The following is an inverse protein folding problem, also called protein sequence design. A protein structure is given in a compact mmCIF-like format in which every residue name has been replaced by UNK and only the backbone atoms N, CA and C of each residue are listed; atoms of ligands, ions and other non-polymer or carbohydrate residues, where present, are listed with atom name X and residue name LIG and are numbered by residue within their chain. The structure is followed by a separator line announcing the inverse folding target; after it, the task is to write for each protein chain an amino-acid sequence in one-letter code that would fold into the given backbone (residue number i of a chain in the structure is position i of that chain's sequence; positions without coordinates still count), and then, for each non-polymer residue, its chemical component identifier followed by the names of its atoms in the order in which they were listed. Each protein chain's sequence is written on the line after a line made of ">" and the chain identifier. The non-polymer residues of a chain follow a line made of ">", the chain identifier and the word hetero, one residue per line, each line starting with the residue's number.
data_IF_820171162337
#
_entry.id   IF_820171162337
#
_cell.length_a   1.000
_cell.length_b   1.000
_cell.length_c   1.000
_cell.angle_alpha   90.00
_cell.angle_beta   90.00
_cell.angle_gamma   90.00
#
_symmetry.space_group_name_H-M   'P 1'
#
loop_
_entity.id
_entity.type
_entity.pdbx_description
1 polymer ?
#
# COMPACT_ATOMS: atom_id res chain seq x y z
N UNK A 1 -6.08 23.71 -4.02
CA UNK A 1 -6.38 22.69 -2.61
C UNK A 1 -6.29 23.37 -1.62
N UNK A 2 -7.43 23.18 -1.08
CA UNK A 2 -7.77 23.57 0.46
C UNK A 2 -6.84 23.01 1.58
N UNK A 3 -6.93 23.40 2.54
CA UNK A 3 -6.70 22.12 3.79
C UNK A 3 -7.46 21.30 4.50
N UNK A 4 -9.27 21.95 4.08
CA UNK A 4 -10.27 21.11 4.28
C UNK A 4 -9.93 19.41 3.42
N UNK A 5 -9.78 19.54 1.98
CA UNK A 5 -9.31 19.01 0.83
C UNK A 5 -8.62 18.20 1.17
N UNK A 6 -6.95 18.38 1.89
CA UNK A 6 -6.56 17.52 2.60
C UNK A 6 -6.79 16.29 3.53
N UNK A 7 -7.24 17.51 4.50
CA UNK A 7 -8.02 16.33 5.89
C UNK A 7 -8.75 14.96 4.73
N UNK A 8 -9.50 15.74 4.07
CA UNK A 8 -10.67 14.57 3.50
C UNK A 8 -9.59 13.63 2.80
N UNK A 9 -9.09 14.09 1.77
CA UNK A 9 -7.89 13.10 0.92
C UNK A 9 -7.25 12.44 1.66
N UNK A 10 -6.54 13.20 2.87
CA UNK A 10 -5.83 12.21 4.40
C UNK A 10 -6.82 11.09 4.62
N UNK A 11 -7.81 11.18 5.02
CA UNK A 11 -9.24 10.56 5.69
C UNK A 11 -9.25 8.80 4.46
N UNK A 12 -9.57 9.42 3.30
CA UNK A 12 -9.37 8.44 2.17
C UNK A 12 -8.18 7.31 2.04
N UNK A 13 -7.14 7.70 2.07
CA UNK A 13 -5.57 7.16 2.58
C UNK A 13 -5.29 6.46 3.13
N UNK A 14 -5.77 6.82 4.73
CA UNK A 14 -5.58 5.92 6.02
C UNK A 14 -6.85 4.91 5.49
N UNK A 15 -7.91 4.88 4.97
CA UNK A 15 -8.63 3.51 4.41
C UNK A 15 -7.74 3.29 4.00
N UNK A 16 -7.28 3.05 2.65
CA UNK A 16 -6.53 2.70 1.69
C UNK A 16 -5.56 1.86 2.78
N UNK A 17 -4.78 2.47 3.71
CA UNK A 17 -3.64 1.74 4.00
C UNK A 17 -3.98 0.83 5.75
N UNK A 18 -5.52 1.00 5.75
CA UNK A 18 -6.23 0.33 7.38
C UNK A 18 -6.89 -1.12 5.89
N UNK A 19 -7.55 -0.93 5.53
CA UNK A 19 -8.43 -1.93 4.16
C UNK A 19 -7.80 -1.98 3.20
N UNK A 20 -6.37 -2.57 3.19
CA UNK A 20 -5.80 -2.39 1.39
C UNK A 20 -6.31 -4.16 0.88
N UNK A 21 -6.51 -4.79 1.24
CA UNK A 21 -7.00 -6.57 0.81
C UNK A 21 -8.17 -6.45 0.66
N UNK A 22 -9.37 -5.40 1.17
CA UNK A 22 -10.32 -5.19 0.29
C UNK A 22 -10.54 -4.77 -0.87
N UNK A 23 -11.47 -5.09 -2.04
CA UNK A 23 -11.91 -4.65 -2.97
C UNK A 23 -12.59 -3.22 -3.05
N UNK A 24 -10.96 -2.39 -2.92
CA UNK A 24 -11.57 -0.91 -2.90
C UNK A 24 -12.02 -0.35 -4.27
N UNK A 25 -12.96 0.16 -4.87
CA UNK A 25 -13.17 0.76 -5.85
C UNK A 25 -12.72 2.39 -5.36
N UNK A 26 -12.75 3.14 -6.97
CA UNK A 26 -12.11 4.55 -6.93
C UNK A 26 -13.71 4.99 -5.99
N UNK A 27 -14.65 4.83 -6.62
CA UNK A 27 -16.05 5.62 -6.04
C UNK A 27 -16.27 5.73 -4.40
N UNK A 28 -16.09 4.22 -3.86
CA UNK A 28 -15.80 4.45 -2.20
C UNK A 28 -14.94 5.11 -1.56
N UNK A 29 -13.49 5.01 -2.19
CA UNK A 29 -12.93 6.35 -1.55
C UNK A 29 -13.32 7.83 -1.50
N UNK A 30 -13.53 7.78 -2.71
CA UNK A 30 -14.31 9.20 -3.42
C UNK A 30 -15.41 9.56 -2.53
N UNK A 31 -16.24 9.07 -2.10
CA UNK A 31 -17.09 8.76 -0.88
C UNK A 31 -16.64 9.28 0.39
N UNK A 32 -15.42 8.75 0.83
CA UNK A 32 -15.24 9.23 1.95
C UNK A 32 -14.24 10.49 2.32
N UNK A 33 -13.98 11.06 0.69
CA UNK A 33 -13.56 12.42 0.56
C UNK A 33 -14.57 13.18 0.19
N UNK A 34 -15.84 13.07 0.32
CA UNK A 34 -16.66 13.58 0.09
C UNK A 34 -16.42 14.22 -1.53
N UNK A 35 -15.97 14.03 -2.44
CA UNK A 35 -15.58 14.26 -3.71
C UNK A 35 -16.26 13.06 -4.81
N UNK A 36 -16.59 14.29 -5.87
CA UNK A 36 -17.20 12.96 -7.07
C UNK A 36 -15.46 12.34 -7.37
N UNK A 37 -15.77 11.10 -7.99
CA UNK A 37 -14.21 9.85 -8.74
C UNK A 37 -13.37 10.68 -9.28
N UNK A 38 -14.29 11.50 -10.27
CA UNK A 38 -12.87 12.53 -10.97
C UNK A 38 -12.07 13.16 -10.61
N UNK A 39 -12.67 13.72 -9.63
CA UNK A 39 -12.20 15.23 -8.48
C UNK A 39 -11.07 14.66 -7.45
N UNK A 40 -11.84 13.76 -7.13
CA UNK A 40 -10.97 12.56 -6.28
C UNK A 40 -9.95 12.28 -6.75
N UNK A 41 -9.77 11.61 -7.95
CA UNK A 41 -8.60 10.78 -8.23
C UNK A 41 -7.53 12.19 -9.10
N UNK A 42 -7.48 13.65 -9.11
CA UNK A 42 -6.89 14.56 -9.71
C UNK A 42 -6.88 15.08 -8.31
N UNK A 43 -7.74 15.24 -7.50
CA UNK A 43 -6.75 15.96 -5.83
C UNK A 43 -6.18 15.02 -5.17
N UNK A 44 -5.77 13.72 -5.09
CA UNK A 44 -5.04 12.49 -4.84
C UNK A 44 -3.82 12.77 -5.00
N UNK A 45 -4.10 12.97 -6.82
CA UNK A 45 -2.70 13.18 -7.62
C UNK A 45 -1.67 13.84 -6.96
N UNK A 46 -2.62 15.19 -7.15
CA UNK A 46 -2.35 16.53 -7.04
C UNK A 46 -1.41 16.36 -5.47
N UNK A 47 -1.80 15.97 -4.62
CA UNK A 47 -1.86 15.84 -3.15
C UNK A 47 -0.54 14.97 -2.46
N UNK A 48 -0.35 13.76 -3.83
CA UNK A 48 0.06 12.60 -3.13
C UNK A 48 1.21 11.99 -3.94
N UNK A 49 0.74 12.79 -5.12
CA UNK A 49 2.16 12.60 -6.71
C UNK A 49 1.41 11.39 -7.06
N UNK A 50 0.66 10.31 -6.80
CA UNK A 50 0.27 9.35 -7.81
C UNK A 50 -0.94 9.17 -7.53
N UNK A 51 -1.64 8.04 -8.38
CA UNK A 51 -3.45 7.53 -8.58
C UNK A 51 -3.81 7.00 -7.44
N UNK A 52 -5.01 6.78 -7.10
CA UNK A 52 -5.48 6.10 -6.03
C UNK A 52 -4.69 4.68 -6.23
N UNK A 53 -5.19 4.50 -7.28
CA UNK A 53 -5.13 3.06 -7.83
C UNK A 53 -3.88 2.19 -7.86
N UNK A 54 -2.63 3.33 -8.20
CA UNK A 54 -1.13 3.26 -8.07
C UNK A 54 -0.90 3.00 -6.63
N UNK A 55 -1.43 3.62 -5.80
CA UNK A 55 -1.13 4.14 -4.25
C UNK A 55 -1.76 2.84 -3.67
N UNK A 56 -2.68 2.37 -4.19
CA UNK A 56 -3.38 1.31 -3.43
C UNK A 56 -2.63 0.12 -3.56
N UNK A 57 -2.31 -0.48 -5.06
CA UNK A 57 -1.17 -1.34 -5.75
C UNK A 57 0.32 -1.20 -4.79
N UNK A 58 0.88 -0.05 -4.55
CA UNK A 58 1.97 -0.23 -3.78
C UNK A 58 1.58 -0.51 -2.23
N UNK A 59 0.83 -0.13 -1.89
CA UNK A 59 0.66 -0.85 -0.11
C UNK A 59 0.13 -2.17 -0.23
N UNK A 60 -0.24 -2.79 -1.47
CA UNK A 60 -0.62 -4.42 -1.40
C UNK A 60 0.69 -4.87 -1.54
N UNK A 61 1.31 -4.44 -2.72
CA UNK A 61 2.96 -5.11 -2.71
C UNK A 61 4.03 -4.76 -1.53
N UNK A 62 3.87 -3.89 -0.72
CA UNK A 62 4.63 -3.84 0.60
C UNK A 62 3.28 -5.04 1.45
N UNK A 63 2.94 -5.17 1.51
CA UNK A 63 2.22 -6.38 2.80
C UNK A 63 2.53 -8.01 1.75
N UNK A 64 2.23 -7.82 0.46
CA UNK A 64 2.60 -8.95 -0.01
C UNK A 64 4.60 -9.53 0.06
N UNK A 65 5.22 -8.09 0.05
CA UNK A 65 6.40 -8.36 0.25
C UNK A 65 6.72 -9.27 1.51
N UNK A 66 6.02 -8.54 2.59
CA UNK A 66 6.05 -9.42 4.01
C UNK A 66 5.67 -11.02 4.20
N UNK A 67 4.39 -11.20 3.30
CA UNK A 67 4.33 -12.41 3.62
C UNK A 67 5.31 -13.22 2.79
N UNK A 68 5.92 -13.01 1.16
CA UNK A 68 6.66 -13.74 0.72
C UNK A 68 7.91 -14.12 1.61
N UNK A 69 8.77 -13.38 2.34
CA UNK A 69 9.56 -13.35 3.18
C UNK A 69 9.27 -14.58 4.55
N UNK A 70 7.76 -14.55 4.50
CA UNK A 70 7.84 -15.18 5.61
C UNK A 70 7.82 -16.82 5.11
N UNK A 71 7.22 -16.55 3.82
CA UNK A 71 7.38 -18.26 3.62
C UNK A 71 6.68 -19.24 2.97
N UNK A 72 5.38 -19.13 4.51
CA UNK A 72 4.30 -19.71 4.45
C UNK A 72 3.28 -19.87 3.32
N UNK A 73 3.00 -19.37 2.49
CA UNK A 73 2.24 -18.87 1.25
C UNK A 73 3.14 -19.34 0.35
N UNK A 74 2.27 -20.04 -1.15
CA UNK A 74 2.13 -19.84 -2.51
C UNK A 74 2.22 -17.90 -3.22
N UNK A 75 2.41 -18.14 -3.92
CA UNK A 75 2.79 -16.60 -4.35
C UNK A 75 1.13 -16.12 -5.28
N UNK A 76 0.23 -17.15 -5.25
CA UNK A 76 -0.99 -17.28 -6.05
C UNK A 76 -1.86 -16.82 -4.60
N UNK A 77 -1.62 -17.54 -3.17
CA UNK A 77 -1.98 -17.36 -2.11
C UNK A 77 -1.93 -16.21 -1.61
N UNK A 78 -0.95 -14.94 -1.73
CA UNK A 78 -0.24 -13.95 -1.45
C UNK A 78 -0.84 -13.17 -2.16
N UNK A 79 -0.89 -12.75 -3.65
CA UNK A 79 -2.09 -12.41 -4.57
C UNK A 79 -3.03 -12.06 -4.21
N UNK A 80 -4.26 -12.79 -4.18
CA UNK A 80 -5.37 -12.97 -3.19
C UNK A 80 -5.87 -12.57 -1.90
N UNK A 81 -4.37 -12.93 -0.83
CA UNK A 81 -4.53 -12.22 0.88
C UNK A 81 -4.30 -10.47 0.41
N UNK A 82 -3.49 -10.01 -0.74
CA UNK A 82 -3.65 -9.03 -0.58
C UNK A 82 -4.49 -8.37 -1.10
N UNK A 83 -5.42 -8.89 -1.64
CA UNK A 83 -6.88 -8.26 -2.64
C UNK A 83 -6.84 -7.89 -4.16
N UNK A 84 -5.43 -8.70 -4.67
CA UNK A 84 -5.49 -8.44 -5.77
C UNK A 84 -6.37 -9.69 -6.37
N UNK A 85 -6.90 -9.21 -7.64
CA UNK A 85 -8.19 -10.09 -8.38
C UNK A 85 -7.77 -10.82 -9.13
N UNK A 86 -6.20 -10.61 -9.68
CA UNK A 86 -5.33 -11.34 -10.74
C UNK A 86 -3.74 -11.22 -10.88
N UNK A 87 -3.47 -12.72 -10.98
CA UNK A 87 -2.28 -13.26 -10.71
C UNK A 87 -1.35 -12.73 -11.56
N UNK A 88 -1.70 -12.29 -12.87
CA UNK A 88 -0.74 -11.22 -13.91
C UNK A 88 -0.58 -10.13 -13.64
N UNK A 89 -1.84 -9.84 -12.65
CA UNK A 89 -1.41 -8.35 -13.04
C UNK A 89 -1.00 -7.49 -11.79
N UNK A 90 -1.09 -8.63 -10.31
CA UNK A 90 -0.31 -8.70 -9.68
C UNK A 90 1.33 -8.56 -9.76
N UNK A 91 1.57 -9.84 -10.65
CA UNK A 91 3.06 -10.46 -11.05
C UNK A 91 3.80 -9.23 -11.25
N UNK A 92 2.95 -8.59 -12.30
CA UNK A 92 3.76 -7.49 -13.40
C UNK A 92 4.10 -6.08 -12.36
N UNK A 93 2.98 -5.73 -11.94
CA UNK A 93 2.84 -4.58 -10.73
C UNK A 93 4.24 -4.64 -9.58
N UNK A 94 4.04 -6.06 -9.27
CA UNK A 94 5.29 -6.34 -8.10
C UNK A 94 6.23 -5.95 -8.94
N UNK A 95 7.00 -7.16 -10.16
CA UNK A 95 7.94 -6.84 -10.59
C UNK A 95 8.77 -5.46 -10.92
N UNK A 96 7.31 -4.63 -11.73
CA UNK A 96 7.43 -2.92 -11.61
C UNK A 96 7.88 -2.34 -10.58
N UNK A 97 7.52 -2.73 -9.32
CA UNK A 97 7.59 -2.07 -8.05
C UNK A 97 9.06 -2.31 -7.49
N UNK A 98 9.51 -3.74 -7.54
CA UNK A 98 10.02 -4.09 -6.31
C UNK A 98 11.84 -4.27 -7.38
N UNK A 99 11.29 -4.56 -8.69
CA UNK A 99 12.66 -4.93 -9.67
C UNK A 99 12.94 -6.37 -9.42
N UNK A 100 12.04 -7.45 -9.06
CA UNK A 100 12.31 -8.80 -9.22
C UNK A 100 11.06 -9.58 -9.46
N UNK A 101 10.57 -10.70 -9.64
CA UNK A 101 9.19 -11.73 -9.77
C UNK A 101 8.75 -12.24 -8.46
N UNK A 102 7.78 -11.81 -8.14
CA UNK A 102 7.42 -12.66 -7.21
C UNK A 102 8.02 -14.08 -6.42
N UNK A 103 7.99 -14.65 -7.41
CA UNK A 103 8.67 -16.20 -7.09
C UNK A 103 10.33 -15.66 -6.53
N UNK A 104 10.47 -15.41 -7.71
CA UNK A 104 12.11 -14.95 -7.31
C UNK A 104 12.43 -14.16 -5.73
N UNK A 105 11.46 -12.86 -5.81
CA UNK A 105 11.46 -12.23 -4.36
C UNK A 105 11.69 -13.80 -3.00
N UNK A 106 10.69 -14.57 -3.03
CA UNK A 106 10.33 -15.23 -2.47
C UNK A 106 11.36 -16.74 -1.93
N UNK A 107 12.23 -16.66 -3.27
CA UNK A 107 13.33 -17.88 -3.66
C UNK A 107 14.26 -17.11 -2.71
N UNK A 108 14.35 -15.75 -2.50
CA UNK A 108 15.51 -15.15 -1.97
C UNK A 108 15.95 -15.44 -0.82
N UNK A 109 16.88 -15.29 -0.18
CA UNK A 109 17.55 -15.35 1.31
C UNK A 109 16.93 -13.87 1.80
N UNK A 110 16.15 -13.70 2.74
CA UNK A 110 15.75 -12.90 3.06
C UNK A 110 16.00 -12.63 4.59
N UNK A 111 17.92 -12.36 5.03
CA UNK A 111 17.93 -12.25 5.89
C UNK A 111 17.85 -10.77 6.34
N UNK A 112 18.17 -10.72 7.84
CA UNK A 112 18.00 -9.59 9.06
C UNK A 112 18.65 -8.74 7.63
N UNK A 113 17.73 -7.73 7.54
CA UNK A 113 18.56 -6.22 6.63
C UNK A 113 19.38 -5.59 8.03
N UNK A 114 20.76 -5.44 7.95
CA UNK A 114 21.25 -4.38 8.79
C UNK A 114 20.42 -3.64 9.75
N UNK A 115 20.22 -4.07 11.15
CA UNK A 115 19.63 -3.65 12.14
C UNK A 115 19.40 -2.28 11.89
N UNK A 116 18.45 -1.52 12.14
CA UNK A 116 17.89 -0.47 12.46
C UNK A 116 18.42 -0.08 13.89
N UNK A 117 19.23 0.87 13.88
CA UNK A 117 20.00 1.49 14.78
C UNK A 117 19.41 1.80 15.89
N UNK A 118 19.50 1.63 17.09
CA UNK A 118 18.65 1.35 18.28
C UNK A 118 18.02 3.30 18.10
N UNK A 119 19.19 4.22 18.30
CA UNK A 119 18.39 5.38 18.40
C UNK A 119 17.21 5.95 16.99
N UNK A 120 17.20 5.15 15.68
CA UNK A 120 16.23 5.43 14.66
C UNK A 120 15.12 4.84 14.63
N UNK A 121 15.25 3.46 15.70
CA UNK A 121 14.24 2.64 16.36
C UNK A 121 13.38 3.47 17.15
N UNK A 122 13.67 4.15 18.49
CA UNK A 122 13.46 4.91 19.32
C UNK A 122 12.78 5.77 18.68
N UNK A 123 13.29 6.33 17.83
CA UNK A 123 12.55 7.94 17.12
C UNK A 123 11.05 7.03 16.75
N UNK A 124 11.25 6.45 15.57
CA UNK A 124 9.94 5.98 14.75
C UNK A 124 9.37 5.08 16.04
N UNK A 125 9.53 4.52 17.28
CA UNK A 125 8.09 3.50 17.50
C UNK A 125 8.18 4.56 19.23
N UNK A 126 8.38 5.81 18.76
CA UNK A 126 7.81 6.67 19.82
C UNK A 126 6.47 6.62 20.10
N UNK A 127 5.86 6.83 21.40
CA UNK A 127 4.31 6.40 21.04
C UNK A 127 3.73 8.07 20.74
N UNK A 128 2.62 8.26 19.99
CA UNK A 128 2.27 9.52 19.76
C UNK A 128 1.03 9.61 20.54
N UNK A 129 0.85 10.64 21.46
CA UNK A 129 -0.17 10.99 22.72
C UNK A 129 -1.08 11.82 21.45
N UNK A 130 -2.36 10.77 20.86
CA UNK A 130 -3.43 11.63 20.44
C UNK A 130 -4.26 12.49 21.66
N UNK A 131 -4.34 13.52 21.59
CA UNK A 131 -5.22 14.21 22.42
C UNK A 131 -6.88 13.64 21.64
#
# INVERSE_FOLDING_TARGET
>A
MTLEDLVRLRRARDGMDRDYALPLDVPALAKVALMSAGHFSRSFRAAFGETPYSYLMTRRVERAKALLRRGDMSVTDVCFAVGCTSLGSFSSRFTELVGETPSAYRARRHEAGAPIPACVAKVLTRPVRNR
#
